data_IF_641715565920
#
_entry.id   IF_641715565920
#
_cell.length_a   1.000
_cell.length_b   1.000
_cell.length_c   1.000
_cell.angle_alpha   90.00
_cell.angle_beta   90.00
_cell.angle_gamma   90.00
#
_symmetry.space_group_name_H-M   'P 1'
#
loop_
_entity.id
_entity.type
_entity.pdbx_description
1 polymer ?
#
# COMPACT_ATOMS: atom_id res chain seq x y z
N UNK A 1 -62.84 58.98 -50.77
CA UNK A 1 -62.67 57.81 -51.84
C UNK A 1 -62.42 56.51 -51.42
N UNK A 2 -63.10 55.17 -50.88
CA UNK A 2 -63.74 54.14 -52.05
C UNK A 2 -62.40 53.34 -52.94
N UNK A 3 -62.40 52.38 -52.88
CA UNK A 3 -62.92 51.21 -52.97
C UNK A 3 -62.49 50.00 -52.43
N UNK A 4 -62.93 48.11 -52.42
CA UNK A 4 -63.81 48.00 -52.30
C UNK A 4 -63.80 46.55 -51.40
N UNK A 5 -64.45 45.60 -50.90
CA UNK A 5 -65.31 44.56 -51.29
C UNK A 5 -64.54 43.41 -51.64
N UNK A 6 -64.68 42.26 -51.71
CA UNK A 6 -65.34 41.15 -51.21
C UNK A 6 -64.59 40.17 -50.45
N UNK A 7 -65.48 39.37 -49.96
CA UNK A 7 -65.34 38.22 -49.46
C UNK A 7 -65.19 36.74 -50.23
N UNK A 8 -65.39 35.75 -49.32
CA UNK A 8 -65.36 34.19 -49.99
C UNK A 8 -63.98 33.57 -49.99
N UNK A 9 -64.08 32.68 -48.88
CA UNK A 9 -64.37 31.59 -48.85
C UNK A 9 -62.36 29.91 -48.63
N UNK A 10 -62.70 29.64 -47.81
CA UNK A 10 -62.12 28.21 -47.54
C UNK A 10 -60.88 27.61 -47.11
N UNK A 11 -60.03 26.60 -47.05
CA UNK A 11 -58.86 25.69 -46.93
C UNK A 11 -58.08 25.67 -46.51
N UNK A 12 -57.92 25.40 -45.20
CA UNK A 12 -56.89 24.25 -45.24
C UNK A 12 -55.50 24.37 -44.80
N UNK A 13 -55.07 25.43 -43.40
CA UNK A 13 -54.07 25.12 -43.10
C UNK A 13 -54.02 25.01 -41.54
N UNK A 14 -54.56 23.92 -40.53
CA UNK A 14 -54.29 23.08 -40.25
C UNK A 14 -52.67 22.74 -40.02
N UNK A 15 -52.01 22.85 -38.97
CA UNK A 15 -50.73 22.20 -38.26
C UNK A 15 -49.73 22.20 -39.26
N UNK A 16 -48.67 23.65 -39.01
CA UNK A 16 -47.09 23.54 -38.95
C UNK A 16 -46.68 24.74 -37.89
N UNK A 17 -46.15 24.73 -37.10
CA UNK A 17 -44.80 24.44 -36.37
C UNK A 17 -45.02 24.31 -35.02
N UNK A 18 -45.79 23.07 -34.59
CA UNK A 18 -45.45 22.36 -34.30
C UNK A 18 -43.83 21.33 -34.25
N UNK A 19 -43.41 21.07 -33.38
CA UNK A 19 -42.03 20.07 -33.67
C UNK A 19 -41.07 20.45 -34.84
N UNK A 20 -39.98 20.66 -34.42
CA UNK A 20 -38.80 20.27 -34.44
C UNK A 20 -38.31 19.95 -33.15
N UNK A 21 -38.76 18.49 -33.10
CA UNK A 21 -38.09 17.59 -32.48
C UNK A 21 -37.09 17.06 -33.19
N UNK A 22 -36.35 17.58 -33.34
CA UNK A 22 -35.26 16.95 -34.04
C UNK A 22 -34.48 15.31 -33.21
N UNK A 23 -35.08 14.70 -33.67
CA UNK A 23 -34.86 12.63 -33.32
C UNK A 23 -33.61 12.96 -32.36
N UNK A 24 -33.77 12.52 -31.49
CA UNK A 24 -32.65 11.87 -30.45
C UNK A 24 -31.62 11.40 -30.95
N UNK A 25 -30.60 12.02 -31.75
CA UNK A 25 -29.35 11.00 -32.47
C UNK A 25 -28.67 10.40 -31.09
N UNK A 26 -28.40 9.19 -32.24
CA UNK A 26 -27.00 8.38 -31.38
C UNK A 26 -26.28 9.25 -30.56
N UNK A 27 -25.54 10.28 -30.65
CA UNK A 27 -24.49 11.31 -30.05
C UNK A 27 -25.16 11.84 -28.95
N UNK A 28 -26.69 11.93 -28.99
CA UNK A 28 -27.31 12.14 -27.46
C UNK A 28 -27.31 11.04 -26.63
N UNK A 29 -27.31 9.78 -26.72
CA UNK A 29 -27.33 8.44 -26.29
C UNK A 29 -25.99 8.26 -25.65
N UNK A 30 -25.37 8.71 -26.53
CA UNK A 30 -23.32 7.84 -25.55
C UNK A 30 -23.25 9.21 -24.65
N UNK A 31 -23.49 10.56 -25.51
CA UNK A 31 -23.17 11.74 -24.04
C UNK A 31 -23.92 11.34 -22.85
N UNK A 32 -25.38 10.88 -23.08
CA UNK A 32 -25.87 10.79 -21.67
C UNK A 32 -25.99 9.50 -20.74
N UNK A 33 -25.13 8.48 -21.57
CA UNK A 33 -23.95 7.12 -21.16
C UNK A 33 -22.94 7.74 -20.24
N UNK A 34 -21.79 8.02 -21.00
CA UNK A 34 -20.65 9.11 -20.63
C UNK A 34 -21.14 9.84 -19.25
N UNK A 35 -22.40 10.93 -18.84
CA UNK A 35 -22.06 11.73 -18.12
C UNK A 35 -22.78 10.59 -16.85
N UNK A 36 -23.56 10.14 -17.09
CA UNK A 36 -23.72 8.78 -16.18
C UNK A 36 -23.24 7.92 -15.63
N UNK A 37 -22.04 7.50 -16.41
CA UNK A 37 -21.13 6.01 -16.36
C UNK A 37 -19.84 7.62 -15.65
N UNK A 38 -19.63 8.57 -16.05
CA UNK A 38 -18.68 9.58 -15.42
C UNK A 38 -19.04 10.04 -14.09
N UNK A 39 -20.45 10.33 -13.33
CA UNK A 39 -20.55 10.48 -12.09
C UNK A 39 -20.73 9.02 -11.10
N UNK A 40 -21.41 7.99 -11.82
CA UNK A 40 -21.19 6.67 -11.28
C UNK A 40 -19.57 6.38 -10.69
N UNK A 41 -18.68 6.82 -11.56
CA UNK A 41 -16.91 6.11 -11.34
C UNK A 41 -17.11 7.48 -10.51
N UNK A 42 -17.01 8.12 -10.18
CA UNK A 42 -16.54 9.44 -9.51
C UNK A 42 -17.22 9.39 -7.97
N UNK A 43 -18.42 8.49 -7.85
CA UNK A 43 -18.64 8.23 -6.55
C UNK A 43 -18.21 6.85 -6.10
N UNK A 44 -17.97 5.60 -6.82
CA UNK A 44 -17.05 4.90 -6.42
C UNK A 44 -15.50 5.04 -6.31
N UNK A 45 -14.88 5.84 -7.14
CA UNK A 45 -13.50 6.04 -6.77
C UNK A 45 -13.66 7.02 -5.54
N UNK A 46 -14.84 7.74 -4.49
CA UNK A 46 -14.63 8.57 -3.85
C UNK A 46 -14.90 7.29 -2.37
N UNK A 47 -15.81 6.30 -2.81
CA UNK A 47 -15.98 5.57 -1.82
C UNK A 47 -14.74 4.53 -1.55
N UNK A 48 -13.71 4.04 -2.30
CA UNK A 48 -12.92 3.19 -2.42
C UNK A 48 -11.61 4.33 -1.80
N UNK A 49 -11.41 5.41 -1.91
CA UNK A 49 -10.63 6.34 -1.14
C UNK A 49 -11.08 6.21 0.00
N UNK A 50 -12.22 6.80 0.49
CA UNK A 50 -12.22 6.69 1.72
C UNK A 50 -12.33 5.70 2.68
N UNK A 51 -12.61 4.51 2.36
CA UNK A 51 -12.28 2.59 2.56
C UNK A 51 -10.98 2.65 2.46
N UNK A 52 -9.93 2.91 1.87
CA UNK A 52 -8.21 3.32 1.71
C UNK A 52 -8.09 3.72 2.69
N UNK A 53 -8.68 4.95 2.85
CA UNK A 53 -7.93 5.85 3.59
C UNK A 53 -8.50 5.59 5.46
N UNK A 54 -9.63 4.73 5.40
CA UNK A 54 -10.08 4.11 6.73
C UNK A 54 -9.12 2.85 7.54
N UNK A 55 -9.22 1.96 6.47
CA UNK A 55 -8.04 0.77 6.53
C UNK A 55 -6.73 1.42 7.15
N UNK A 56 -6.26 2.31 6.16
CA UNK A 56 -4.95 2.94 6.58
C UNK A 56 -4.89 3.61 7.78
N UNK A 57 -5.47 4.43 8.27
CA UNK A 57 -5.90 4.68 9.78
C UNK A 57 -6.05 3.87 10.73
N UNK A 58 -6.55 2.50 10.43
CA UNK A 58 -6.88 1.05 11.38
C UNK A 58 -5.41 0.63 11.62
N UNK A 59 -5.03 0.47 10.52
CA UNK A 59 -3.25 0.15 10.21
C UNK A 59 -2.42 0.72 10.97
N UNK A 60 -2.43 2.23 11.13
CA UNK A 60 -1.57 3.58 11.60
C UNK A 60 -2.40 2.85 13.26
N UNK A 61 -3.24 3.14 13.40
CA UNK A 61 -3.91 2.77 15.71
C UNK A 61 -3.53 1.55 16.02
N UNK A 62 -3.31 0.58 15.30
CA UNK A 62 -3.20 -0.79 15.64
C UNK A 62 -0.96 -0.89 15.14
N UNK A 63 -0.76 0.06 14.92
CA UNK A 63 0.78 -0.36 15.13
C UNK A 63 1.10 0.89 16.20
N UNK A 64 0.38 1.97 16.38
CA UNK A 64 0.59 2.78 17.91
C UNK A 64 0.12 1.50 19.07
N UNK A 65 -1.12 1.00 18.96
CA UNK A 65 -1.36 0.44 20.07
C UNK A 65 -0.10 -0.66 20.18
N UNK A 66 0.74 -1.25 19.57
CA UNK A 66 1.33 -2.00 19.20
C UNK A 66 2.50 -1.78 19.93
N UNK A 67 2.70 -0.17 19.69
CA UNK A 67 4.24 0.32 20.10
C UNK A 67 4.58 0.02 21.72
N UNK A 68 3.23 0.63 22.52
CA UNK A 68 2.76 0.92 23.51
C UNK A 68 2.85 -0.27 24.44
N UNK A 69 2.69 -1.61 23.83
CA UNK A 69 2.63 -2.64 24.74
C UNK A 69 3.96 -3.38 24.73
N UNK A 70 5.23 -2.54 23.92
CA UNK A 70 6.16 -3.41 24.45
C UNK A 70 6.90 -3.80 25.62
N UNK A 71 7.60 -4.46 25.74
CA UNK A 71 7.91 -4.63 27.06
C UNK A 71 8.87 -4.15 27.46
N UNK A 72 9.18 -3.36 28.57
CA UNK A 72 10.82 -2.66 28.92
C UNK A 72 11.92 -3.41 28.62
N UNK A 73 13.04 -2.62 28.10
CA UNK A 73 13.98 -3.58 27.44
C UNK A 73 14.55 -4.08 28.97
N UNK A 74 15.51 -5.25 28.59
CA UNK A 74 15.96 -5.97 29.69
C UNK A 74 17.38 -5.01 30.26
N UNK A 75 17.22 -4.74 31.90
CA UNK A 75 18.43 -4.04 32.11
C UNK A 75 19.46 -4.83 32.01
N UNK A 76 20.60 -4.61 31.16
CA UNK A 76 21.77 -5.26 30.81
C UNK A 76 22.58 -5.14 32.21
N UNK A 77 22.86 -6.10 33.16
CA UNK A 77 23.85 -6.21 34.60
C UNK A 77 25.24 -6.13 34.09
N UNK A 78 25.83 -5.31 33.54
CA UNK A 78 27.24 -5.25 33.60
C UNK A 78 27.89 -6.76 34.11
N UNK A 79 28.67 -7.71 33.78
CA UNK A 79 29.76 -9.04 34.25
C UNK A 79 30.35 -8.43 35.55
N UNK A 80 30.76 -8.67 36.57
CA UNK A 80 31.67 -8.13 37.21
C UNK A 80 32.97 -8.46 37.08
N UNK A 81 34.21 -7.17 37.37
CA UNK A 81 35.06 -7.27 37.04
C UNK A 81 36.29 -8.79 37.50
N UNK A 82 36.15 -9.88 36.25
CA UNK A 82 36.99 -10.70 36.34
C UNK A 82 38.56 -10.36 36.34
N UNK A 83 39.32 -10.85 37.31
CA UNK A 83 40.41 -10.75 38.03
C UNK A 83 41.28 -11.49 36.60
N UNK A 84 42.36 -10.55 36.51
CA UNK A 84 43.46 -11.41 35.27
C UNK A 84 44.12 -11.89 36.03
N UNK A 85 44.66 -13.16 36.18
CA UNK A 85 45.36 -13.38 36.51
C UNK A 85 47.29 -12.58 35.60
N UNK A 86 48.29 -12.46 35.97
CA UNK A 86 49.20 -12.27 35.54
C UNK A 86 49.73 -12.74 34.32
N UNK A 87 49.97 -11.66 33.05
CA UNK A 87 50.09 -12.87 32.02
C UNK A 87 51.59 -13.68 31.62
N UNK A 88 51.84 -15.01 31.29
CA UNK A 88 52.76 -15.45 30.89
C UNK A 88 53.23 -15.20 29.90
N UNK A 89 54.88 -15.70 29.77
CA UNK A 89 55.47 -14.70 29.31
C UNK A 89 55.59 -15.21 28.02
N UNK A 90 56.02 -14.20 26.77
CA UNK A 90 55.66 -14.58 25.31
C UNK A 90 55.94 -15.37 24.39
N UNK A 91 54.61 -16.80 24.40
CA UNK A 91 55.60 -17.69 23.37
C UNK A 91 54.80 -16.90 21.83
N UNK A 92 55.76 -17.12 20.93
CA UNK A 92 55.74 -16.99 19.61
C UNK A 92 53.76 -16.64 19.22
N UNK A 93 53.76 -15.73 18.32
CA UNK A 93 52.55 -15.29 18.06
C UNK A 93 52.44 -16.24 16.56
N UNK A 94 50.97 -17.74 16.60
CA UNK A 94 50.39 -17.96 15.81
C UNK A 94 49.51 -16.89 14.81
N UNK A 95 49.76 -16.89 13.84
CA UNK A 95 49.01 -15.75 12.72
C UNK A 95 47.27 -16.03 13.19
N UNK A 96 46.59 -15.15 13.37
CA UNK A 96 45.27 -14.97 13.39
C UNK A 96 44.69 -14.64 12.16
N UNK A 97 44.76 -16.67 11.03
CA UNK A 97 44.01 -16.25 10.35
C UNK A 97 43.46 -17.60 10.12
N UNK A 98 42.46 -18.39 11.06
CA UNK A 98 41.56 -19.60 11.23
C UNK A 98 40.78 -19.09 12.18
N UNK A 99 39.41 -18.16 11.49
CA UNK A 99 38.70 -17.77 12.68
C UNK A 99 37.43 -17.94 11.51
N UNK A 100 37.60 -18.43 10.53
CA UNK A 100 36.34 -18.11 9.65
C UNK A 100 35.05 -19.37 10.32
N UNK A 101 35.54 -20.77 10.58
CA UNK A 101 34.40 -21.73 10.90
C UNK A 101 33.31 -21.05 12.30
N UNK A 102 34.55 -20.60 13.07
CA UNK A 102 33.74 -19.98 14.96
C UNK A 102 33.18 -18.72 14.35
N UNK A 103 33.22 -18.05 13.32
CA UNK A 103 32.45 -16.98 13.43
C UNK A 103 31.60 -17.26 12.49
N UNK A 104 31.67 -17.91 11.87
CA UNK A 104 30.03 -18.82 10.93
C UNK A 104 29.14 -19.12 11.97
N UNK A 105 29.59 -20.03 12.53
CA UNK A 105 28.95 -20.40 13.65
C UNK A 105 28.20 -19.39 14.52
N UNK A 106 29.10 -18.45 15.23
CA UNK A 106 28.71 -17.67 15.54
C UNK A 106 27.47 -16.67 15.33
N UNK A 107 27.80 -16.28 13.50
CA UNK A 107 26.60 -15.64 13.11
C UNK A 107 25.29 -16.27 12.74
N UNK A 108 25.67 -17.73 12.34
CA UNK A 108 24.30 -18.94 12.63
C UNK A 108 23.41 -19.09 13.70
N UNK A 109 24.28 -18.52 15.12
CA UNK A 109 23.35 -18.43 16.09
C UNK A 109 22.86 -17.33 16.75
N UNK A 110 23.40 -15.74 16.12
CA UNK A 110 22.92 -14.38 15.88
C UNK A 110 21.41 -14.63 14.96
N UNK A 111 21.55 -14.98 14.05
CA UNK A 111 20.02 -15.70 13.28
C UNK A 111 19.32 -15.95 13.69
N UNK A 112 19.40 -17.10 14.60
CA UNK A 112 18.28 -17.89 14.97
C UNK A 112 18.07 -17.47 16.54
N UNK A 113 18.50 -16.81 16.81
CA UNK A 113 17.45 -15.65 18.11
C UNK A 113 16.68 -14.78 17.57
N UNK A 114 17.61 -13.87 16.38
CA UNK A 114 16.32 -13.22 15.71
C UNK A 114 15.05 -13.92 15.08
N UNK A 115 15.30 -14.98 14.72
CA UNK A 115 13.97 -16.24 14.05
C UNK A 115 12.70 -16.33 15.38
N UNK A 116 13.60 -16.79 16.41
CA UNK A 116 13.05 -16.90 17.79
C UNK A 116 12.16 -15.56 18.11
N UNK A 117 12.80 -14.47 18.03
CA UNK A 117 12.35 -13.12 18.76
C UNK A 117 11.36 -12.85 17.23
N UNK A 118 11.06 -13.64 16.57
CA UNK A 118 9.60 -13.39 15.15
C UNK A 118 10.53 -12.17 14.71
N UNK A 119 11.52 -11.34 14.23
CA UNK A 119 12.04 -10.24 13.43
C UNK A 119 12.53 -11.24 11.94
N UNK A 120 12.44 -12.70 11.74
CA UNK A 120 13.21 -13.10 10.82
C UNK A 120 11.83 -14.20 10.85
N UNK A 121 11.80 -14.48 9.58
CA UNK A 121 11.06 -15.66 9.15
C UNK A 121 11.86 -17.00 8.83
N UNK A 122 10.64 -17.97 9.05
CA UNK A 122 11.74 -19.32 8.67
C UNK A 122 12.12 -19.18 7.59
N UNK A 123 11.61 -18.85 6.28
CA UNK A 123 12.22 -18.96 5.25
C UNK A 123 13.40 -17.94 5.31
N UNK A 124 13.66 -17.30 5.35
CA UNK A 124 14.35 -15.86 5.59
C UNK A 124 15.27 -16.32 6.61
N UNK A 125 15.31 -16.72 7.59
CA UNK A 125 16.26 -17.80 8.56
C UNK A 125 17.30 -18.72 7.85
N UNK A 126 16.52 -19.62 6.44
CA UNK A 126 16.85 -20.62 5.97
C UNK A 126 17.93 -19.76 5.04
N UNK A 127 17.58 -18.99 4.31
CA UNK A 127 18.00 -18.45 3.13
C UNK A 127 19.76 -17.31 3.20
N UNK A 128 19.39 -17.02 4.86
CA UNK A 128 20.50 -16.94 5.39
C UNK A 128 21.45 -17.58 5.67
N UNK A 129 21.29 -18.36 5.89
CA UNK A 129 22.37 -19.80 6.31
C UNK A 129 22.87 -20.19 5.29
N UNK A 130 22.05 -21.12 4.51
CA UNK A 130 22.55 -21.21 3.25
C UNK A 130 23.39 -20.02 2.41
N UNK A 131 23.41 -19.36 2.42
CA UNK A 131 24.44 -17.85 1.75
C UNK A 131 25.68 -17.94 2.99
N UNK A 132 25.57 -18.12 4.46
CA UNK A 132 26.30 -18.28 5.56
C UNK A 132 27.75 -19.73 4.97
N UNK A 133 26.77 -20.47 4.45
CA UNK A 133 27.25 -21.39 4.39
C UNK A 133 27.96 -22.01 3.16
N UNK A 134 27.83 -21.03 2.16
CA UNK A 134 28.21 -21.08 0.70
C UNK A 134 27.30 -22.35 -0.21
N UNK A 135 26.00 -22.49 0.28
CA UNK A 135 25.23 -23.62 -0.35
C UNK A 135 23.37 -23.07 -1.30
#
# INVERSE_FOLDING_TARGET
MAAGSDGFEESGDMFRRMGRVGRPGLVGTVARTAVVAGTATATANAVSRHQANKAAEKQAAAEQQAAEQAPPPPAYQPPPPAYQPPPPPPAPEPAADSGGENDLVAQIGQLAKLRDAGVLSDAEFSAAKSKLLGL
#
